data_IF_595234199590
#
_entry.id   IF_595234199590
#
_cell.length_a   1.000
_cell.length_b   1.000
_cell.length_c   1.000
_cell.angle_alpha   90.00
_cell.angle_beta   90.00
_cell.angle_gamma   90.00
#
_symmetry.space_group_name_H-M   'P 1'
#
loop_
_entity.id
_entity.type
_entity.pdbx_description
1 polymer ?
#
# COMPACT_ATOMS: atom_id res chain seq x y z
N UNK A 1 10.65 -15.90 27.20
CA UNK A 1 10.71 -17.24 26.08
C UNK A 1 11.10 -15.63 25.12
N UNK A 2 11.81 -16.26 23.72
CA UNK A 2 11.99 -15.74 22.79
C UNK A 2 10.55 -16.14 21.75
N UNK A 3 10.43 -14.75 20.86
CA UNK A 3 9.30 -15.18 19.62
C UNK A 3 9.67 -14.52 18.42
N UNK A 4 9.70 -15.73 17.45
CA UNK A 4 10.32 -15.46 16.10
C UNK A 4 8.86 -14.63 15.53
N UNK A 5 9.36 -13.92 13.83
CA UNK A 5 8.24 -13.95 12.88
C UNK A 5 8.71 -14.48 11.79
N UNK A 6 9.95 -15.30 11.26
CA UNK A 6 10.33 -16.18 10.34
C UNK A 6 11.56 -16.41 10.70
N UNK A 7 11.75 -17.93 9.77
CA UNK A 7 12.55 -18.72 10.55
C UNK A 7 13.83 -18.26 9.52
N UNK A 8 15.14 -18.34 10.39
CA UNK A 8 16.30 -18.68 9.62
C UNK A 8 16.83 -19.95 8.95
N UNK A 9 18.37 -20.20 8.77
CA UNK A 9 18.99 -21.44 8.24
C UNK A 9 19.52 -22.04 9.83
N UNK A 10 20.08 -20.79 10.71
CA UNK A 10 20.96 -21.76 11.78
C UNK A 10 19.72 -22.65 12.56
N UNK A 11 20.28 -24.13 13.00
CA UNK A 11 19.54 -25.24 14.39
C UNK A 11 19.70 -24.06 15.56
N UNK A 12 20.29 -23.03 15.65
CA UNK A 12 20.10 -23.03 17.14
C UNK A 12 19.44 -21.23 16.84
N UNK A 13 18.68 -21.15 15.71
CA UNK A 13 18.09 -20.31 15.91
C UNK A 13 19.04 -18.68 15.55
N UNK A 14 20.24 -18.57 15.80
CA UNK A 14 20.46 -16.99 15.73
C UNK A 14 20.58 -16.33 14.71
N UNK A 15 20.13 -16.79 13.60
CA UNK A 15 20.17 -15.99 12.25
C UNK A 15 18.29 -16.01 12.14
N UNK A 16 16.97 -15.75 12.93
CA UNK A 16 16.19 -16.18 13.27
C UNK A 16 15.67 -14.62 13.14
N UNK A 17 14.40 -14.16 12.49
CA UNK A 17 13.84 -12.94 13.28
C UNK A 17 13.18 -12.85 14.19
N UNK A 18 13.46 -12.08 14.84
CA UNK A 18 12.27 -11.71 16.28
C UNK A 18 11.33 -10.84 16.00
N UNK A 19 10.21 -11.50 16.52
CA UNK A 19 8.88 -10.71 16.34
C UNK A 19 8.70 -9.72 16.43
N UNK A 20 9.54 -8.74 18.00
CA UNK A 20 9.34 -7.53 18.47
C UNK A 20 10.59 -6.42 17.10
N UNK A 21 11.14 -6.86 16.35
CA UNK A 21 12.01 -6.52 15.19
C UNK A 21 10.93 -6.36 13.72
N UNK A 22 10.04 -7.06 13.40
CA UNK A 22 9.57 -7.62 12.34
C UNK A 22 8.59 -6.60 12.56
N UNK A 23 8.04 -7.05 13.97
CA UNK A 23 6.35 -5.88 13.93
C UNK A 23 6.83 -4.26 14.06
N UNK A 24 8.07 -4.11 14.56
CA UNK A 24 8.86 -2.23 14.78
C UNK A 24 8.52 -1.97 12.84
N UNK A 25 9.75 -2.91 12.60
CA UNK A 25 9.67 -2.69 11.01
C UNK A 25 8.70 -2.77 10.31
N UNK A 26 7.95 -3.59 10.16
CA UNK A 26 6.71 -3.58 9.50
C UNK A 26 5.93 -2.26 10.01
N UNK A 27 5.70 -1.85 10.85
CA UNK A 27 5.15 -0.54 11.75
C UNK A 27 5.94 1.01 11.21
N UNK A 28 7.08 0.84 11.06
CA UNK A 28 7.78 1.88 10.50
C UNK A 28 7.42 2.19 9.43
N UNK A 29 7.82 1.23 8.04
CA UNK A 29 7.63 0.90 6.52
C UNK A 29 6.51 1.13 6.27
N UNK A 30 4.96 0.73 6.85
CA UNK A 30 3.49 1.14 6.77
C UNK A 30 3.07 2.78 7.42
N UNK A 31 4.36 3.07 8.26
CA UNK A 31 3.88 4.78 8.40
C UNK A 31 4.48 5.38 7.52
N UNK A 32 5.76 4.87 6.90
CA UNK A 32 5.86 5.89 5.84
C UNK A 32 5.36 5.12 4.40
N UNK A 33 4.85 4.36 4.30
CA UNK A 33 3.55 4.31 3.22
C UNK A 33 2.72 5.25 3.10
N UNK A 34 1.97 5.83 4.25
CA UNK A 34 0.83 5.96 4.65
C UNK A 34 0.58 7.67 4.49
N UNK A 35 2.04 7.84 4.83
CA UNK A 35 2.52 9.43 5.49
C UNK A 35 2.38 10.24 3.87
N UNK A 36 1.77 9.93 3.17
CA UNK A 36 1.37 10.97 1.80
C UNK A 36 -0.26 11.21 2.19
N UNK A 37 -0.67 9.92 2.72
CA UNK A 37 -2.45 9.71 2.88
C UNK A 37 -2.42 10.34 4.38
N UNK A 38 -1.56 10.75 5.18
CA UNK A 38 -1.51 10.89 6.45
C UNK A 38 -2.47 10.38 7.20
N UNK A 39 -2.18 9.84 7.08
CA UNK A 39 -2.22 7.70 7.94
C UNK A 39 -1.49 7.08 8.22
N UNK A 40 -0.51 7.82 8.95
CA UNK A 40 1.19 7.40 9.01
C UNK A 40 0.98 6.87 10.79
N UNK A 41 0.12 7.26 11.62
CA UNK A 41 0.16 6.57 12.93
C UNK A 41 -1.07 5.29 12.83
N UNK A 42 -2.37 5.23 12.11
CA UNK A 42 -3.19 4.29 11.95
C UNK A 42 -2.03 3.50 11.07
N UNK A 43 -1.49 3.24 10.47
CA UNK A 43 -0.85 2.75 9.73
C UNK A 43 0.42 1.68 10.32
N UNK A 44 0.97 2.86 11.01
CA UNK A 44 2.24 2.11 12.10
C UNK A 44 1.33 0.96 13.26
N UNK A 45 0.16 1.71 13.52
CA UNK A 45 -0.49 0.75 15.04
C UNK A 45 -0.72 -0.07 14.04
N UNK A 46 -1.26 -0.25 12.77
CA UNK A 46 -1.94 -2.20 12.24
C UNK A 46 -0.36 -2.73 11.96
N UNK A 47 0.39 -2.45 11.91
CA UNK A 47 1.73 -2.80 11.15
C UNK A 47 2.92 -3.74 12.53
N UNK A 48 2.61 -2.92 14.01
CA UNK A 48 2.83 -3.01 15.36
C UNK A 48 2.11 -3.97 15.27
N UNK A 49 0.51 -4.33 15.12
CA UNK A 49 -0.32 -5.65 16.04
C UNK A 49 -0.46 -6.43 14.82
N UNK A 50 -0.06 -6.01 13.22
CA UNK A 50 -1.11 -7.68 12.39
C UNK A 50 -0.72 -8.88 12.59
N UNK A 51 0.74 -8.94 13.78
CA UNK A 51 0.96 -10.32 13.36
C UNK A 51 1.59 -11.04 15.35
N UNK A 52 0.43 -9.90 15.76
CA UNK A 52 0.33 -9.85 17.56
C UNK A 52 0.39 -11.52 18.04
N UNK A 53 -0.39 -12.26 17.46
CA UNK A 53 -0.50 -13.67 17.36
C UNK A 53 0.20 -14.65 17.88
N UNK A 54 1.49 -14.28 16.55
CA UNK A 54 2.42 -14.99 16.78
C UNK A 54 3.48 -15.18 18.09
N UNK A 55 2.57 -14.24 19.24
CA UNK A 55 3.22 -14.83 20.73
C UNK A 55 2.68 -15.97 21.01
N UNK A 56 1.50 -16.61 20.04
CA UNK A 56 0.93 -17.47 20.40
C UNK A 56 2.31 -18.95 20.61
N UNK A 57 2.27 -19.59 22.01
CA UNK A 57 3.79 -20.66 22.00
C UNK A 57 3.58 -21.61 20.80
N UNK A 58 2.00 -22.18 20.36
CA UNK A 58 1.84 -22.83 19.23
C UNK A 58 2.55 -22.59 17.62
N UNK A 59 2.85 -20.92 17.32
CA UNK A 59 3.47 -20.68 16.49
C UNK A 59 5.02 -21.13 15.79
N UNK A 60 5.48 -21.58 17.27
CA UNK A 60 7.42 -21.78 17.18
C UNK A 60 6.56 -22.90 16.23
N UNK A 61 5.81 -24.04 16.23
CA UNK A 61 5.86 -25.50 15.38
C UNK A 61 5.33 -25.31 13.97
N UNK A 62 4.61 -23.98 13.46
CA UNK A 62 4.56 -23.46 12.41
C UNK A 62 5.94 -23.30 11.70
N UNK A 63 6.81 -22.55 12.37
CA UNK A 63 7.92 -22.07 12.08
C UNK A 63 9.28 -23.02 11.61
N UNK A 64 8.63 -24.31 12.40
CA UNK A 64 9.59 -25.55 12.32
C UNK A 64 9.49 -26.15 11.50
N UNK A 65 8.48 -26.29 10.60
CA UNK A 65 7.74 -27.03 9.77
C UNK A 65 6.28 -27.83 9.38
N UNK A 66 6.31 -27.38 10.93
CA UNK A 66 4.64 -28.55 11.70
C UNK A 66 3.62 -28.34 10.77
N UNK A 67 2.58 -28.84 10.30
CA UNK A 67 1.46 -28.79 9.12
C UNK A 67 0.41 -28.71 11.18
N UNK A 68 0.10 -27.43 11.15
CA UNK A 68 -0.11 -26.38 12.23
C UNK A 68 -1.28 -25.70 11.36
N UNK A 69 -2.31 -25.42 12.03
CA UNK A 69 -3.28 -23.95 11.67
C UNK A 69 -2.99 -23.10 12.95
N UNK A 70 -2.32 -21.93 12.99
CA UNK A 70 -2.79 -20.86 14.08
C UNK A 70 -2.87 -19.58 13.58
N UNK A 71 -4.17 -18.98 14.13
CA UNK A 71 -4.66 -17.79 13.65
C UNK A 71 -4.21 -17.07 14.22
N UNK A 72 -2.44 -16.49 13.76
CA UNK A 72 -1.72 -15.06 14.49
C UNK A 72 -2.42 -13.58 14.11
N UNK A 73 -3.05 -13.90 13.54
CA UNK A 73 -3.98 -12.65 12.99
C UNK A 73 -5.07 -11.93 13.47
N UNK A 74 -6.30 -12.56 14.19
CA UNK A 74 -7.05 -12.17 15.48
C UNK A 74 -6.51 -11.69 16.55
N UNK A 75 -5.30 -11.74 17.41
CA UNK A 75 -5.10 -11.61 18.38
C UNK A 75 -4.59 -10.05 18.36
N UNK A 76 -4.41 -9.38 17.73
CA UNK A 76 -3.75 -8.49 17.88
C UNK A 76 -5.20 -6.84 17.51
N UNK A 77 -6.09 -7.19 16.18
CA UNK A 77 -7.28 -6.73 16.09
C UNK A 77 -8.17 -6.73 17.25
N UNK A 78 -8.15 -8.19 17.87
CA UNK A 78 -9.09 -8.27 19.47
C UNK A 78 -8.60 -7.70 20.54
N UNK A 79 -6.94 -7.37 20.63
CA UNK A 79 -6.22 -6.50 21.74
C UNK A 79 -6.89 -4.66 21.32
N UNK A 80 -6.89 -4.28 20.16
CA UNK A 80 -7.15 -3.11 20.03
C UNK A 80 -8.18 -2.93 20.20
N UNK A 81 -9.48 -3.73 19.68
CA UNK A 81 -10.80 -3.71 19.92
C UNK A 81 -11.59 -3.88 21.08
N UNK A 82 -10.77 -4.59 22.26
CA UNK A 82 -11.26 -4.87 23.30
C UNK A 82 -10.89 -3.58 24.34
N UNK A 83 -9.53 -2.13 23.89
CA UNK A 83 -9.23 -1.08 24.42
C UNK A 83 -9.67 -0.14 23.75
N UNK A 84 -10.61 -0.31 22.75
CA UNK A 84 -11.46 0.85 22.59
C UNK A 84 -12.75 1.12 23.00
N UNK A 85 -13.13 2.22 23.24
CA UNK A 85 -14.48 2.89 24.13
C UNK A 85 -14.84 3.75 22.99
N UNK A 86 -15.82 4.79 23.54
CA UNK A 86 -16.65 5.12 22.64
C UNK A 86 -16.50 6.08 21.31
N UNK A 87 -15.77 7.04 20.73
CA UNK A 87 -14.82 7.37 19.48
C UNK A 87 -14.21 6.47 19.18
N UNK A 88 -13.07 5.63 19.84
CA UNK A 88 -12.28 4.67 19.68
C UNK A 88 -12.56 3.60 19.35
N UNK A 89 -14.03 3.28 19.34
CA UNK A 89 -14.51 2.26 18.68
C UNK A 89 -14.59 1.97 17.40
N UNK A 90 -14.96 2.98 16.53
CA UNK A 90 -15.01 3.16 15.13
C UNK A 90 -13.61 3.29 14.26
N UNK A 91 -12.33 3.48 15.09
CA UNK A 91 -11.52 4.15 14.53
C UNK A 91 -10.75 2.34 14.93
N UNK A 92 -10.97 1.34 16.19
CA UNK A 92 -10.08 0.44 15.48
C UNK A 92 -10.61 -0.80 14.70
N UNK A 93 -12.21 -0.33 14.74
CA UNK A 93 -12.89 -1.52 13.31
C UNK A 93 -11.88 -0.99 12.35
N UNK A 94 -12.32 -0.13 11.99
CA UNK A 94 -11.14 0.11 10.76
C UNK A 94 -9.68 -0.14 10.90
N UNK A 95 -8.83 -0.14 12.04
CA UNK A 95 -7.74 -0.92 11.81
C UNK A 95 -7.99 -2.34 11.98
N UNK A 96 -8.81 -2.93 12.69
CA UNK A 96 -9.20 -4.62 12.73
C UNK A 96 -9.40 -5.20 11.07
N UNK A 97 -9.61 -4.16 10.54
CA UNK A 97 -9.69 -4.81 9.04
C UNK A 97 -8.41 -5.19 8.38
N UNK A 98 -7.36 -4.71 7.94
CA UNK A 98 -5.92 -4.54 7.52
C UNK A 98 -5.92 -5.83 8.37
N UNK A 99 -5.57 -5.53 9.93
CA UNK A 99 -5.15 -6.60 10.53
C UNK A 99 -5.69 -8.38 10.57
N UNK A 100 -7.10 -8.27 10.24
CA UNK A 100 -7.58 -9.41 10.11
C UNK A 100 -7.39 -9.73 8.58
N UNK A 101 -7.35 -8.64 7.75
CA UNK A 101 -7.06 -9.50 6.24
C UNK A 101 -5.91 -9.36 5.54
N UNK A 102 -4.64 -9.34 6.48
CA UNK A 102 -3.19 -9.17 5.98
C UNK A 102 -2.86 -10.29 4.66
N UNK A 103 -3.07 -11.38 5.11
CA UNK A 103 -2.90 -12.72 4.33
C UNK A 103 -3.92 -13.05 3.75
N UNK A 104 -5.44 -12.77 3.73
CA UNK A 104 -6.69 -13.32 3.11
C UNK A 104 -7.51 -12.45 2.22
N UNK A 105 -7.46 -11.28 2.70
CA UNK A 105 -8.27 -10.44 1.51
C UNK A 105 -8.97 -9.42 3.34
N UNK A 106 -9.51 -8.42 2.69
CA UNK A 106 -10.15 -7.83 3.68
C UNK A 106 -11.67 -8.84 4.15
N UNK A 107 -11.91 -9.30 5.32
CA UNK A 107 -13.10 -9.81 5.62
C UNK A 107 -14.00 -9.10 5.46
N UNK A 108 -15.61 -10.19 4.98
CA UNK A 108 -17.03 -9.01 5.38
C UNK A 108 -17.36 -8.65 6.65
N UNK A 109 -17.90 -7.58 7.33
CA UNK A 109 -17.92 -6.93 8.61
C UNK A 109 -18.85 -8.74 9.50
N UNK A 110 -20.15 -9.15 8.78
CA UNK A 110 -20.85 -10.09 9.12
C UNK A 110 -21.02 -11.23 8.37
N UNK A 111 -22.19 -12.00 8.85
CA UNK A 111 -22.40 -13.17 8.10
C UNK A 111 -21.76 -14.74 7.68
N UNK A 112 -20.70 -14.26 7.60
CA UNK A 112 -19.98 -15.69 7.26
C UNK A 112 -18.55 -16.23 8.27
N UNK A 113 -18.40 -17.17 8.82
CA UNK A 113 -17.22 -17.18 10.04
C UNK A 113 -15.87 -16.81 9.92
N UNK A 114 -15.70 -16.50 9.05
CA UNK A 114 -14.46 -15.39 8.63
C UNK A 114 -14.97 -13.71 8.78
N UNK A 115 -15.84 -13.58 8.95
CA UNK A 115 -15.96 -11.98 9.20
C UNK A 115 -15.62 -11.41 10.54
N UNK A 116 -15.37 -10.09 10.05
CA UNK A 116 -14.56 -9.56 11.36
C UNK A 116 -15.42 -9.80 12.97
N UNK A 117 -16.62 -9.57 12.98
CA UNK A 117 -17.77 -9.45 14.03
C UNK A 117 -17.63 -10.95 14.55
N UNK A 118 -17.62 -11.96 13.84
CA UNK A 118 -17.63 -13.20 14.26
C UNK A 118 -16.56 -13.71 14.71
N UNK A 119 -15.43 -13.31 14.16
CA UNK A 119 -13.77 -13.53 14.50
C UNK A 119 -13.32 -13.29 15.47
N UNK A 120 -14.02 -11.92 15.89
CA UNK A 120 -13.30 -11.40 17.15
C UNK A 120 -14.25 -11.71 18.55
N UNK A 121 -15.55 -11.93 18.67
CA UNK A 121 -16.37 -12.79 19.38
C UNK A 121 -16.00 -14.34 19.53
N UNK A 122 -15.50 -14.87 18.37
CA UNK A 122 -15.43 -16.39 19.08
C UNK A 122 -14.02 -16.35 19.33
N UNK A 123 -12.74 -15.17 19.43
CA UNK A 123 -11.36 -15.41 19.80
C UNK A 123 -11.49 -15.62 21.27
N UNK A 124 -10.18 -16.61 21.55
CA UNK A 124 -9.50 -16.95 22.81
C UNK A 124 -8.26 -16.44 22.10
N UNK A 125 -8.07 -15.65 23.22
CA UNK A 125 -6.22 -15.23 23.36
C UNK A 125 -5.17 -16.76 23.71
N UNK A 126 -4.77 -17.40 23.01
CA UNK A 126 -3.69 -18.39 23.37
C UNK A 126 -2.18 -17.58 23.91
N UNK A 127 -2.42 -16.28 23.72
CA UNK A 127 -0.86 -15.76 24.39
C UNK A 127 -0.81 -15.58 25.87
N UNK A 128 0.24 -15.70 26.40
CA UNK A 128 0.45 -15.39 27.73
C UNK A 128 -0.42 -13.88 28.41
N UNK A 129 -1.03 -14.18 29.10
CA UNK A 129 -1.74 -12.52 29.44
C UNK A 129 -0.70 -11.74 29.73
N UNK A 130 0.54 -11.97 30.38
CA UNK A 130 1.27 -10.79 31.14
C UNK A 130 2.23 -10.10 29.90
N UNK A 131 2.11 -10.81 28.60
CA UNK A 131 2.63 -10.49 27.04
C UNK A 131 0.96 -9.71 26.93
N UNK A 132 -0.10 -10.05 26.42
CA UNK A 132 -1.03 -9.10 26.12
C UNK A 132 -1.39 -8.16 27.27
N UNK A 133 -1.09 -7.68 28.65
CA UNK A 133 -1.55 -6.82 29.51
C UNK A 133 -0.61 -5.75 29.07
N UNK A 134 0.66 -6.15 28.69
CA UNK A 134 1.89 -5.10 28.73
C UNK A 134 1.07 -3.98 28.01
N UNK A 135 0.47 -4.48 26.40
CA UNK A 135 0.36 -3.82 25.59
C UNK A 135 -0.65 -2.67 25.69
N UNK A 136 -0.30 -1.33 25.78
CA UNK A 136 -1.09 -0.40 25.56
C UNK A 136 -1.37 0.70 24.55
N UNK A 137 -1.87 -0.15 23.54
CA UNK A 137 -1.94 0.63 22.23
C UNK A 137 -2.85 2.04 22.89
N UNK A 138 -1.72 3.47 21.99
CA UNK A 138 -2.62 5.04 22.05
C UNK A 138 -3.05 4.94 20.87
N UNK A 139 -4.63 4.32 20.72
CA UNK A 139 -5.54 5.32 19.10
C UNK A 139 -5.80 6.25 18.63
N UNK A 140 -5.36 7.81 19.91
CA UNK A 140 -5.95 9.11 20.02
C UNK A 140 -5.55 9.64 18.51
N UNK A 141 -3.91 9.36 18.36
CA UNK A 141 -3.27 10.01 16.76
C UNK A 141 -4.41 9.23 15.63
N UNK A 142 -4.34 8.24 15.63
CA UNK A 142 -5.15 7.34 14.53
C UNK A 142 -6.42 8.01 14.32
N UNK A 143 -6.98 8.34 16.14
CA UNK A 143 -8.25 9.37 15.64
C UNK A 143 -8.57 10.49 14.57
N UNK A 144 -7.68 11.29 15.27
CA UNK A 144 -7.44 12.58 14.27
C UNK A 144 -6.79 12.45 13.06
N UNK A 145 -6.11 11.49 12.77
CA UNK A 145 -5.86 11.35 11.19
C UNK A 145 -7.04 11.20 9.94
N UNK A 146 -7.76 9.85 11.07
CA UNK A 146 -9.46 9.70 10.60
C UNK A 146 -9.99 10.67 10.12
N UNK A 147 -10.02 11.10 11.25
CA UNK A 147 -11.59 12.52 11.65
C UNK A 147 -10.50 13.43 10.44
N UNK A 148 -9.22 13.71 10.21
CA UNK A 148 -9.16 14.84 9.15
C UNK A 148 -9.30 14.20 7.76
N UNK A 149 -9.60 12.73 7.67
CA UNK A 149 -9.76 12.24 6.46
C UNK A 149 -11.11 11.75 6.02
N UNK A 150 -12.43 12.06 6.39
CA UNK A 150 -13.77 11.88 6.64
C UNK A 150 -14.38 13.05 6.50
N UNK A 151 -15.58 12.82 5.62
CA UNK A 151 -16.45 13.71 4.89
C UNK A 151 -17.90 13.31 5.70
N UNK A 152 -18.38 14.34 6.46
CA UNK A 152 -19.69 13.99 7.29
C UNK A 152 -21.05 13.22 6.34
N UNK A 153 -21.16 13.64 4.86
CA UNK A 153 -21.83 13.38 4.52
C UNK A 153 -21.71 11.95 3.99
N UNK A 154 -20.28 11.48 3.35
CA UNK A 154 -19.91 10.52 2.90
C UNK A 154 -19.20 9.28 4.27
N UNK A 155 -19.21 9.43 5.43
CA UNK A 155 -18.44 8.99 6.45
C UNK A 155 -17.75 7.48 6.41
N UNK A 156 -19.12 6.85 5.63
CA UNK A 156 -18.73 4.81 5.32
C UNK A 156 -17.61 4.77 4.23
N UNK A 157 -17.87 5.93 2.95
CA UNK A 157 -17.16 5.79 1.74
C UNK A 157 -16.00 6.17 2.54
N UNK A 158 -15.76 7.10 3.07
CA UNK A 158 -14.44 7.75 3.00
C UNK A 158 -13.46 6.59 4.39
N UNK A 159 -14.24 6.41 5.13
CA UNK A 159 -13.50 5.58 5.92
C UNK A 159 -13.13 3.70 5.51
N UNK A 160 -14.16 3.44 4.27
CA UNK A 160 -14.05 1.97 3.53
C UNK A 160 -12.57 2.46 2.77
N UNK A 161 -12.66 3.70 1.95
CA UNK A 161 -11.38 4.03 1.44
C UNK A 161 -9.92 3.67 2.37
N UNK A 162 -9.83 4.51 3.11
CA UNK A 162 -8.46 4.71 4.43
C UNK A 162 -8.54 3.24 4.66
N UNK A 163 -9.36 2.13 4.94
CA UNK A 163 -9.00 1.19 5.28
C UNK A 163 -8.85 0.08 4.18
N UNK A 164 -9.28 0.43 3.18
CA UNK A 164 -8.22 -0.68 1.42
C UNK A 164 -6.65 0.54 1.22
N UNK A 165 -6.44 1.43 1.86
CA UNK A 165 -5.29 2.40 1.74
C UNK A 165 -4.59 1.54 2.71
N UNK A 166 -4.85 1.36 4.10
CA UNK A 166 -4.22 1.17 5.22
C UNK A 166 -3.51 -0.75 4.86
N UNK A 167 -4.74 -1.15 4.71
CA UNK A 167 -4.47 -2.31 3.87
C UNK A 167 -3.33 -2.77 3.00
N UNK A 168 -3.20 -1.88 1.76
CA UNK A 168 -2.05 -1.88 1.20
C UNK A 168 -0.94 -1.51 1.69
N UNK A 169 -0.56 -0.76 2.20
CA UNK A 169 0.09 0.01 3.13
C UNK A 169 0.62 -1.20 3.94
N UNK A 170 -0.26 -2.05 4.98
CA UNK A 170 0.61 -3.12 5.73
C UNK A 170 0.63 -4.45 4.65
N UNK A 171 -0.08 -4.36 4.09
CA UNK A 171 0.59 -5.79 2.94
C UNK A 171 1.91 -5.43 2.38
N UNK A 172 2.06 -3.91 1.87
CA UNK A 172 3.31 -4.05 1.17
C UNK A 172 4.55 -4.46 2.09
N UNK A 173 4.06 -3.27 3.35
CA UNK A 173 4.85 -3.05 4.57
C UNK A 173 5.44 -4.69 5.07
N UNK A 174 5.03 -5.30 5.30
CA UNK A 174 4.85 -6.80 5.75
C UNK A 174 5.83 -7.55 4.67
N UNK A 175 5.66 -7.67 3.07
CA UNK A 175 6.01 -8.15 2.43
C UNK A 175 7.19 -8.09 2.46
N UNK A 176 8.03 -6.43 3.01
CA UNK A 176 8.78 -5.07 2.30
C UNK A 176 9.93 -5.66 3.62
N UNK A 177 9.17 -6.03 4.34
CA UNK A 177 9.94 -6.09 6.07
C UNK A 177 10.83 -8.07 5.24
N UNK A 178 9.60 -8.57 5.20
CA UNK A 178 9.95 -10.20 5.02
C UNK A 178 11.16 -10.27 3.84
N UNK A 179 10.93 -9.53 2.59
CA UNK A 179 12.01 -9.60 1.54
C UNK A 179 13.12 -9.18 1.55
N UNK A 180 13.16 -8.15 2.69
CA UNK A 180 14.79 -7.53 3.72
C UNK A 180 15.24 -8.47 4.58
N UNK A 181 14.64 -8.89 5.18
CA UNK A 181 15.16 -10.12 6.49
C UNK A 181 15.83 -11.24 5.37
N UNK A 182 15.17 -12.03 4.45
CA UNK A 182 15.83 -12.53 3.67
C UNK A 182 16.64 -12.02 2.52
N UNK A 183 16.82 -11.32 1.92
CA UNK A 183 17.75 -10.75 1.54
C UNK A 183 18.88 -10.46 2.08
N UNK A 184 19.44 -10.06 3.11
CA UNK A 184 20.27 -10.08 3.95
C UNK A 184 20.73 -11.69 4.57
N UNK A 185 19.81 -12.24 4.92
CA UNK A 185 19.86 -13.71 5.26
C UNK A 185 20.30 -14.70 3.90
N UNK A 186 20.61 -14.12 2.70
CA UNK A 186 21.01 -14.67 1.28
C UNK A 186 21.66 -13.89 0.52
N UNK A 187 22.46 -12.56 1.62
CA UNK A 187 23.41 -12.05 0.75
C UNK A 187 23.03 -11.25 -0.33
N UNK A 188 21.97 -10.88 -0.98
CA UNK A 188 21.40 -10.30 -1.87
C UNK A 188 20.80 -8.69 -1.44
N UNK A 189 21.20 -7.93 -2.75
CA UNK A 189 20.80 -6.77 -2.53
C UNK A 189 19.36 -6.68 -4.25
N UNK A 190 18.38 -6.46 -3.64
CA UNK A 190 17.09 -6.32 -3.93
C UNK A 190 17.20 -4.92 -4.80
N UNK A 191 16.87 -5.26 -6.37
CA UNK A 191 17.31 -4.10 -7.40
C UNK A 191 16.19 -3.25 -7.58
N UNK A 192 16.09 -2.32 -6.82
CA UNK A 192 15.24 -1.42 -6.31
C UNK A 192 14.93 -0.01 -6.34
N UNK A 193 16.17 0.59 -6.32
CA UNK A 193 16.54 2.16 -6.07
C UNK A 193 16.26 2.53 -7.46
N UNK A 194 14.71 3.00 -7.75
CA UNK A 194 14.88 4.02 -8.56
C UNK A 194 14.44 5.26 -8.40
N UNK A 195 15.01 6.23 -9.55
CA UNK A 195 15.24 7.70 -9.29
C UNK A 195 13.80 8.23 -8.98
N UNK A 196 13.45 9.13 -8.64
CA UNK A 196 12.39 9.45 -7.96
C UNK A 196 11.41 10.47 -9.67
N UNK A 197 10.17 10.20 -9.63
CA UNK A 197 9.68 10.54 -10.91
C UNK A 197 10.11 11.73 -10.93
N UNK A 198 10.40 13.24 -10.20
CA UNK A 198 10.80 14.58 -10.55
C UNK A 198 12.13 14.32 -10.61
N UNK A 199 13.25 13.66 -10.61
CA UNK A 199 14.57 13.22 -10.94
C UNK A 199 14.46 13.19 -12.66
N UNK A 200 13.35 12.16 -12.87
CA UNK A 200 13.25 11.38 -14.18
C UNK A 200 12.43 12.87 -15.39
N UNK A 201 11.69 13.03 -14.82
CA UNK A 201 10.52 14.11 -15.48
C UNK A 201 11.50 15.15 -16.74
N UNK A 202 13.19 15.89 -15.79
CA UNK A 202 13.42 16.60 -17.04
C UNK A 202 13.79 15.89 -18.16
N UNK A 203 14.77 14.90 -18.32
CA UNK A 203 15.24 13.59 -19.08
C UNK A 203 13.97 13.24 -19.88
N UNK A 204 13.38 12.75 -19.65
CA UNK A 204 11.39 12.10 -19.74
C UNK A 204 11.04 13.29 -21.27
N UNK A 205 10.31 14.34 -20.80
CA UNK A 205 9.96 15.57 -21.48
C UNK A 205 11.05 15.69 -22.88
N UNK A 206 12.31 16.10 -22.60
CA UNK A 206 13.51 16.15 -23.63
C UNK A 206 12.67 15.10 -24.55
N UNK A 207 13.08 13.90 -24.55
CA UNK A 207 13.30 12.76 -24.82
C UNK A 207 11.90 12.68 -25.68
N UNK A 208 10.43 13.45 -24.82
CA UNK A 208 9.62 13.16 -25.79
C UNK A 208 9.11 14.20 -26.46
N UNK A 209 9.97 15.66 -26.01
CA UNK A 209 9.88 16.67 -27.65
C UNK A 209 10.23 15.96 -28.27
N UNK A 210 11.87 15.71 -28.58
CA UNK A 210 12.68 15.06 -29.03
C UNK A 210 11.74 13.99 -30.33
N UNK A 211 11.19 13.11 -29.88
CA UNK A 211 10.67 11.89 -30.61
C UNK A 211 9.62 12.80 -31.28
N UNK A 212 8.92 13.72 -30.54
CA UNK A 212 7.69 14.16 -31.05
C UNK A 212 7.90 15.06 -32.69
N UNK A 213 9.19 16.14 -32.49
CA UNK A 213 10.03 16.63 -33.64
C UNK A 213 10.02 15.42 -34.66
N UNK A 214 9.95 14.26 -34.65
CA UNK A 214 10.15 13.41 -35.70
C UNK A 214 9.04 13.43 -36.63
N UNK A 215 7.62 13.73 -36.20
CA UNK A 215 6.65 13.97 -36.99
C UNK A 215 6.69 15.17 -37.92
N UNK A 216 7.08 14.89 -38.72
CA UNK A 216 6.81 16.28 -39.59
C UNK A 216 5.21 16.76 -39.92
N UNK A 217 4.93 18.28 -39.78
CA UNK A 217 3.73 18.47 -40.31
C UNK A 217 3.35 18.44 -41.53
N UNK A 218 3.76 17.54 -42.28
CA UNK A 218 3.48 17.58 -43.84
C UNK A 218 2.30 17.52 -44.51
N UNK A 219 1.65 16.72 -43.38
CA UNK A 219 0.13 16.16 -44.10
C UNK A 219 -1.05 17.23 -43.00
N UNK A 220 -2.02 17.03 -43.44
CA UNK A 220 -2.81 17.70 -42.71
C UNK A 220 -3.49 17.12 -41.67
N UNK A 221 -3.22 15.69 -41.25
CA UNK A 221 -3.53 14.63 -40.27
C UNK A 221 -2.08 15.25 -39.10
N UNK A 222 -0.78 14.97 -39.67
CA UNK A 222 0.33 15.70 -39.00
C UNK A 222 -0.10 16.96 -38.47
N UNK A 223 -0.35 17.84 -39.09
CA UNK A 223 -0.62 18.96 -37.97
C UNK A 223 -1.92 19.29 -37.06
N UNK A 224 -2.90 18.02 -37.72
CA UNK A 224 -3.90 18.50 -36.86
C UNK A 224 -3.55 17.35 -35.34
N UNK A 225 -2.67 16.40 -35.55
CA UNK A 225 -1.95 15.76 -34.65
C UNK A 225 -1.55 16.63 -33.53
N UNK A 226 -0.39 18.02 -34.26
CA UNK A 226 0.42 18.87 -33.40
C UNK A 226 -0.58 19.49 -32.62
N UNK A 227 -1.59 20.17 -33.59
CA UNK A 227 -2.47 21.17 -32.81
C UNK A 227 -3.26 20.07 -31.76
N UNK A 228 -3.63 19.13 -32.21
CA UNK A 228 -4.05 18.35 -30.97
C UNK A 228 -3.26 18.28 -29.20
N UNK A 229 -1.82 18.04 -30.19
CA UNK A 229 -0.63 18.09 -29.06
C UNK A 229 -0.55 19.25 -28.05
N UNK A 230 -0.33 20.20 -28.99
CA UNK A 230 -0.36 21.51 -28.77
C UNK A 230 -1.41 21.86 -27.18
N UNK A 231 -2.57 21.87 -28.02
CA UNK A 231 -3.61 21.97 -27.14
C UNK A 231 -4.03 21.51 -25.48
N UNK A 232 -3.69 20.15 -26.04
CA UNK A 232 -3.60 18.90 -24.81
C UNK A 232 -2.87 19.53 -23.54
N UNK A 233 -1.32 19.94 -24.15
CA UNK A 233 -0.51 20.52 -23.39
C UNK A 233 -0.33 21.46 -22.57
N UNK A 234 -1.45 22.44 -23.62
CA UNK A 234 -1.57 23.75 -22.88
C UNK A 234 -2.51 23.76 -21.30
N UNK A 235 -3.23 22.56 -21.44
CA UNK A 235 -4.17 22.41 -19.92
C UNK A 235 -3.63 22.08 -18.85
N UNK A 236 -1.86 21.44 -19.11
CA UNK A 236 -0.87 20.88 -18.17
C UNK A 236 -1.09 22.01 -16.60
N UNK A 237 -0.92 23.08 -16.56
CA UNK A 237 -0.91 24.01 -15.90
C UNK A 237 -2.65 24.04 -14.66
N UNK A 238 -3.28 22.94 -15.75
CA UNK A 238 -5.24 23.14 -14.90
C UNK A 238 -4.91 22.53 -13.83
N UNK A 239 -5.36 23.25 -12.29
CA UNK A 239 -5.68 22.31 -10.68
C UNK A 239 -5.85 20.74 -11.34
N UNK A 240 -4.98 19.90 -10.62
CA UNK A 240 -5.36 18.45 -10.49
C UNK A 240 -6.77 18.11 -10.28
N UNK A 241 -7.64 17.17 -11.00
CA UNK A 241 -8.42 16.71 -11.39
C UNK A 241 -8.32 15.42 -12.46
N UNK A 242 -9.91 15.21 -12.78
CA UNK A 242 -10.46 14.70 -13.62
C UNK A 242 -10.54 15.56 -15.18
N UNK A 243 -9.87 14.93 -16.08
CA UNK A 243 -9.80 15.11 -17.85
C UNK A 243 -10.29 14.28 -18.47
N UNK A 244 -11.07 14.96 -19.94
CA UNK A 244 -11.20 13.68 -20.73
C UNK A 244 -11.03 14.56 -21.88
N UNK A 245 -9.79 13.38 -22.66
CA UNK A 245 -9.60 13.28 -24.20
C UNK A 245 -10.43 13.00 -25.45
N UNK A 246 -11.33 13.57 -25.88
CA UNK A 246 -11.92 13.29 -27.06
C UNK A 246 -11.60 13.40 -28.52
N UNK A 247 -10.62 12.43 -28.70
CA UNK A 247 -9.94 12.86 -30.01
C UNK A 247 -10.58 11.09 -31.24
N UNK A 248 -10.73 11.17 -31.96
CA UNK A 248 -11.00 9.92 -33.01
C UNK A 248 -9.86 9.10 -33.24
N UNK A 249 -10.06 7.99 -33.20
CA UNK A 249 -8.99 6.92 -33.60
C UNK A 249 -8.09 7.38 -34.48
N UNK A 250 -6.45 7.28 -34.62
CA UNK A 250 -5.68 7.41 -35.07
C UNK A 250 -5.35 9.45 -34.93
N UNK A 251 -6.15 9.74 -34.19
CA UNK A 251 -5.71 11.60 -33.59
C UNK A 251 -4.49 11.34 -32.42
N UNK A 252 -3.95 10.71 -31.99
CA UNK A 252 -2.60 10.67 -31.34
C UNK A 252 -2.86 10.82 -29.86
N UNK A 253 -4.27 9.96 -29.60
CA UNK A 253 -4.66 10.10 -28.28
C UNK A 253 -3.45 9.64 -27.12
N UNK A 254 -2.66 8.46 -27.54
CA UNK A 254 -1.93 8.29 -26.35
C UNK A 254 -0.62 9.18 -26.58
N UNK A 255 -0.22 9.72 -27.29
CA UNK A 255 1.20 11.16 -27.36
C UNK A 255 0.57 12.26 -26.36
N UNK A 256 -0.78 12.51 -26.80
CA UNK A 256 -1.17 13.48 -26.29
C UNK A 256 -1.33 13.65 -25.04
N UNK A 257 -1.84 12.19 -24.64
CA UNK A 257 -1.73 11.96 -22.88
C UNK A 257 -0.79 12.31 -22.38
N UNK A 258 0.54 11.13 -23.08
CA UNK A 258 1.48 11.09 -22.18
C UNK A 258 1.91 12.45 -22.15
N UNK A 259 2.15 13.45 -23.04
CA UNK A 259 2.93 14.88 -22.99
C UNK A 259 2.08 15.76 -21.88
N UNK A 260 0.59 15.48 -21.90
CA UNK A 260 -0.18 16.15 -20.69
C UNK A 260 0.65 15.75 -19.47
N UNK A 261 0.53 14.51 -19.38
CA UNK A 261 0.74 13.51 -17.66
C UNK A 261 1.77 14.07 -17.67
N UNK A 262 3.36 14.25 -18.33
CA UNK A 262 4.45 14.57 -18.22
C UNK A 262 4.59 15.93 -17.78
N UNK A 263 3.95 16.79 -18.14
CA UNK A 263 4.12 18.38 -18.15
C UNK A 263 3.01 18.58 -16.92
N UNK A 264 2.01 17.79 -16.89
CA UNK A 264 1.06 18.18 -15.47
C UNK A 264 1.89 17.44 -13.96
N UNK A 265 2.53 16.58 -14.32
CA UNK A 265 3.23 15.67 -13.59
C UNK A 265 4.71 16.81 -12.56
N UNK A 266 5.21 17.41 -13.76
CA UNK A 266 6.24 18.41 -13.40
C UNK A 266 5.39 19.52 -12.80
N UNK A 267 4.56 19.88 -13.04
CA UNK A 267 3.79 21.27 -12.66
C UNK A 267 3.77 20.99 -11.00
N UNK A 268 2.82 20.07 -11.07
CA UNK A 268 2.00 20.05 -9.81
C UNK A 268 2.92 18.97 -8.71
N UNK A 269 4.00 18.00 -9.32
CA UNK A 269 5.08 17.64 -8.31
C UNK A 269 4.25 16.56 -8.19
N UNK A 270 4.10 15.90 -8.74
CA UNK A 270 3.32 14.19 -8.61
C UNK A 270 4.46 13.48 -8.71
N UNK A 271 4.19 12.54 -7.99
CA UNK A 271 5.40 10.86 -7.93
C UNK A 271 5.02 9.67 -8.58
N UNK A 272 4.08 9.72 -9.10
CA UNK A 272 3.90 8.87 -10.21
C UNK A 272 2.98 9.13 -11.38
N UNK A 273 3.09 8.61 -12.25
CA UNK A 273 2.58 8.01 -13.66
C UNK A 273 2.30 6.90 -13.83
N UNK A 274 0.73 6.52 -13.38
CA UNK A 274 -0.15 5.18 -14.26
C UNK A 274 -0.81 5.10 -15.66
N UNK A 275 0.14 4.80 -16.24
CA UNK A 275 -0.37 4.65 -17.92
C UNK A 275 -1.53 2.94 -17.99
N UNK A 276 -2.77 3.22 -17.91
CA UNK A 276 -3.58 2.31 -17.84
C UNK A 276 -3.78 1.84 -19.47
N UNK A 277 -3.57 0.67 -20.20
CA UNK A 277 -3.37 0.25 -21.38
C UNK A 277 -4.97 -0.85 -21.51
N UNK A 278 -6.03 -0.71 -22.01
CA UNK A 278 -6.72 -2.16 -22.68
C UNK A 278 -6.07 -3.14 -22.74
N UNK A 279 -6.47 -4.08 -22.44
CA UNK A 279 -5.97 -5.68 -22.62
C UNK A 279 -6.34 -5.76 -24.15
N UNK A 280 -6.57 -5.70 -25.13
CA UNK A 280 -6.61 -5.89 -26.15
C UNK A 280 -5.66 -5.69 -27.57
N UNK A 281 -4.60 -6.68 -27.22
CA UNK A 281 -3.63 -7.00 -28.30
C UNK A 281 -3.02 -5.59 -29.47
N UNK A 282 -3.00 -4.70 -28.50
CA UNK A 282 -1.72 -3.44 -29.27
C UNK A 282 -0.54 -4.20 -28.45
N UNK A 283 0.43 -4.47 -29.34
CA UNK A 283 1.76 -4.71 -29.21
C UNK A 283 2.27 -3.23 -28.60
N UNK A 284 2.67 -3.22 -27.40
CA UNK A 284 3.50 -2.35 -26.94
C UNK A 284 5.25 -2.97 -27.56
N UNK A 285 5.53 -2.41 -28.63
CA UNK A 285 6.82 -2.33 -29.03
C UNK A 285 7.29 -1.48 -27.60
N UNK A 286 7.84 -2.08 -26.78
CA UNK A 286 8.62 -1.78 -25.82
C UNK A 286 9.85 -1.28 -26.70
N UNK A 287 10.02 -0.25 -26.57
CA UNK A 287 11.41 1.13 -27.27
C UNK A 287 12.64 0.01 -26.45
N UNK A 288 13.27 -0.74 -26.92
CA UNK A 288 14.66 -1.20 -26.80
C UNK A 288 15.24 -0.07 -26.77
N UNK A 289 15.43 0.87 -25.60
CA UNK A 289 16.71 1.53 -25.73
C UNK A 289 18.04 0.65 -25.24
#
# INVERSE_FOLDING_TARGET
MTFYAHSGKQPDRSDWQLLPDHLDNTARLAAERAEPLGLAAAASLIGRYHDFGKYDPTFDRVLNGGNVRVDHSTAGAALLHARASGAMRLVSEVLCYPILGHHAGLPDRTGADSSMERRLAAFRDPIDPAITAAEIPDLAPALHELAARVRGEALGFDLSLATRMLFSCLVDADYRDTEAYYAQLNGRIPDRDWPTLAQLLPDWRRRFDAHMAGFAPNSDLNRLRADILSHVRGGATLPPGLFTLTVPTGGGKTLASLGFALDHAAQHGHRRIILAIPYTGAWVETLRG
#
